data_IF_572681262391
#
_entry.id   IF_572681262391
#
_cell.length_a   1.000
_cell.length_b   1.000
_cell.length_c   1.000
_cell.angle_alpha   90.00
_cell.angle_beta   90.00
_cell.angle_gamma   90.00
#
_symmetry.space_group_name_H-M   'P 1'
#
loop_
_entity.id
_entity.type
_entity.pdbx_description
1 polymer ?
#
# COMPACT_ATOMS: atom_id res chain seq x y z
N UNK A 1 8.43 10.04 -22.13
CA UNK A 1 8.89 8.58 -21.75
C UNK A 1 7.88 8.73 -20.70
N UNK A 2 7.03 7.10 -20.39
CA UNK A 2 6.08 6.87 -19.48
C UNK A 2 6.54 6.78 -17.84
N UNK A 3 5.90 6.93 -16.95
CA UNK A 3 6.12 6.74 -15.76
C UNK A 3 5.46 6.42 -14.81
N UNK A 4 5.75 5.27 -13.88
CA UNK A 4 5.16 4.09 -13.21
C UNK A 4 5.89 4.73 -11.90
N UNK A 5 4.80 4.90 -11.22
CA UNK A 5 5.10 4.53 -9.24
C UNK A 5 4.46 3.37 -8.66
N UNK A 6 5.31 2.93 -7.86
CA UNK A 6 5.04 2.18 -6.89
C UNK A 6 5.53 2.92 -5.37
N UNK A 7 4.62 2.02 -4.37
CA UNK A 7 4.72 2.29 -3.13
C UNK A 7 4.64 0.74 -1.96
N UNK A 8 5.64 1.16 -1.32
CA UNK A 8 5.81 -0.13 -0.21
C UNK A 8 5.66 0.74 1.05
N UNK A 9 4.46 -0.72 1.71
CA UNK A 9 4.19 -0.68 3.13
C UNK A 9 3.12 0.74 3.23
N UNK A 10 3.71 1.91 4.02
CA UNK A 10 2.99 3.23 3.81
C UNK A 10 2.57 3.95 2.36
N UNK A 11 4.06 3.95 1.60
CA UNK A 11 3.91 3.79 0.76
C UNK A 11 2.30 3.45 -0.27
N UNK A 12 1.97 2.13 0.27
CA UNK A 12 1.00 1.41 0.01
C UNK A 12 -0.39 2.32 0.32
N UNK A 13 0.01 3.33 0.61
CA UNK A 13 -1.49 4.52 0.71
C UNK A 13 -1.16 5.81 0.31
N UNK A 14 0.51 5.79 -0.44
CA UNK A 14 0.58 7.08 -0.97
C UNK A 14 0.76 7.51 -2.13
N UNK A 15 0.94 5.80 -3.12
CA UNK A 15 1.21 5.45 -4.23
C UNK A 15 0.33 5.85 -4.80
N UNK A 16 -0.81 5.05 -4.39
CA UNK A 16 -2.46 4.71 -5.30
C UNK A 16 -2.80 6.48 -5.29
N UNK A 17 -2.74 6.92 -3.97
CA UNK A 17 -3.16 8.33 -3.86
C UNK A 17 -2.81 9.35 -5.15
N UNK A 18 -1.25 9.38 -5.20
CA UNK A 18 -0.27 10.20 -5.95
C UNK A 18 -1.14 9.73 -7.74
N UNK A 19 -1.03 8.53 -7.81
CA UNK A 19 -1.92 8.05 -9.12
C UNK A 19 -3.27 8.62 -9.24
N UNK A 20 -4.12 8.87 -8.47
CA UNK A 20 -5.23 8.96 -8.28
C UNK A 20 -5.27 10.54 -9.37
N UNK A 21 -4.30 11.33 -8.74
CA UNK A 21 -4.48 13.04 -8.58
C UNK A 21 -3.61 13.42 -9.26
N UNK A 22 -2.23 12.49 -9.92
CA UNK A 22 -0.89 13.02 -10.89
C UNK A 22 -1.38 12.46 -11.95
N UNK A 23 -1.46 13.31 -13.22
CA UNK A 23 -1.78 12.29 -15.16
C UNK A 23 -0.60 11.89 -15.10
N UNK A 24 0.56 12.54 -15.11
CA UNK A 24 1.66 12.08 -15.94
C UNK A 24 1.77 10.68 -15.00
N UNK A 25 1.46 9.85 -14.33
CA UNK A 25 1.87 8.66 -14.33
C UNK A 25 0.91 7.90 -14.72
N UNK A 26 1.34 6.88 -15.71
CA UNK A 26 1.31 5.95 -16.89
C UNK A 26 0.86 4.91 -16.10
N UNK A 27 1.25 4.08 -15.13
CA UNK A 27 0.75 3.17 -13.83
C UNK A 27 1.07 2.83 -12.92
N UNK A 28 0.34 2.19 -12.25
CA UNK A 28 1.01 2.33 -10.45
C UNK A 28 1.06 0.48 -10.10
N UNK A 29 1.57 0.85 -8.92
CA UNK A 29 1.79 -0.37 -7.86
C UNK A 29 1.78 -0.45 -6.56
N UNK A 30 1.19 -1.37 -6.15
CA UNK A 30 1.55 -1.04 -4.67
C UNK A 30 2.09 -2.67 -3.93
N UNK A 31 3.12 -2.36 -3.11
CA UNK A 31 3.63 -3.43 -2.56
C UNK A 31 2.92 -3.51 -0.70
N UNK A 32 1.85 -4.44 -0.18
CA UNK A 32 1.24 -4.03 1.11
C UNK A 32 0.53 -2.88 1.12
N UNK A 33 -0.75 -3.29 0.30
CA UNK A 33 -1.75 -2.16 0.10
C UNK A 33 -2.63 -1.65 1.32
N UNK A 34 -2.35 -0.75 2.03
CA UNK A 34 -2.62 0.16 3.26
C UNK A 34 -3.66 1.03 2.65
N UNK A 35 -4.81 0.22 2.28
CA UNK A 35 -6.28 1.13 2.36
C UNK A 35 -6.79 2.17 3.41
N UNK A 36 -6.27 1.57 4.65
CA UNK A 36 -6.73 2.87 5.90
C UNK A 36 -6.08 2.24 6.81
N UNK A 37 -4.79 3.60 6.40
CA UNK A 37 -3.33 3.99 7.38
C UNK A 37 -4.18 3.70 8.66
N UNK A 38 -4.93 4.63 9.11
CA UNK A 38 -5.93 5.38 10.83
C UNK A 38 -5.79 4.20 11.38
N UNK A 39 -6.91 3.33 10.40
CA UNK A 39 -7.14 2.27 11.39
C UNK A 39 -6.15 1.24 11.75
N UNK A 40 -5.21 1.20 11.02
CA UNK A 40 -4.17 0.51 11.15
C UNK A 40 -3.35 1.25 12.76
N UNK A 41 -3.01 2.18 12.86
CA UNK A 41 -3.07 3.13 13.53
C UNK A 41 -3.77 3.00 14.89
N UNK A 42 -5.33 2.86 14.97
CA UNK A 42 -5.85 2.27 16.22
C UNK A 42 -5.85 0.85 16.53
N UNK A 43 -5.76 0.05 15.55
CA UNK A 43 -5.02 -1.81 15.42
C UNK A 43 -3.98 -1.86 16.11
N UNK A 44 -2.78 -0.92 16.26
CA UNK A 44 -1.64 -0.64 16.62
C UNK A 44 -1.57 -0.40 18.15
N UNK A 45 -2.55 0.95 18.34
CA UNK A 45 -2.53 1.16 19.71
C UNK A 45 -3.14 0.54 20.76
N UNK A 46 -4.34 -0.41 20.07
CA UNK A 46 -5.12 -1.67 20.89
C UNK A 46 -3.93 -3.14 21.08
N UNK A 47 -2.87 -3.51 20.93
CA UNK A 47 -1.83 -4.12 20.64
C UNK A 47 -0.39 -3.68 21.23
N UNK A 48 -0.60 -2.14 21.78
CA UNK A 48 0.76 -2.20 22.00
C UNK A 48 1.78 -2.45 22.84
N UNK A 49 0.74 -3.30 23.74
CA UNK A 49 1.78 -4.17 24.97
C UNK A 49 2.00 -6.03 24.38
N UNK A 50 1.82 -6.06 23.07
CA UNK A 50 2.10 -7.15 22.28
C UNK A 50 3.17 -7.39 21.41
N UNK A 51 3.66 -6.14 20.91
CA UNK A 51 5.28 -5.86 19.75
C UNK A 51 5.10 -4.27 20.00
N UNK A 52 5.47 -3.63 20.87
CA UNK A 52 5.98 -2.62 20.69
C UNK A 52 7.30 -2.00 19.69
N UNK A 53 6.67 -1.13 19.46
CA UNK A 53 8.03 -0.32 18.53
C UNK A 53 8.50 0.81 18.96
N UNK A 54 9.60 0.74 19.90
CA UNK A 54 10.09 1.86 20.61
C UNK A 54 9.94 3.42 19.75
N UNK A 55 9.52 4.64 20.42
CA UNK A 55 9.71 5.56 19.99
C UNK A 55 8.32 6.24 18.73
N UNK A 56 7.68 5.19 18.22
CA UNK A 56 6.84 4.94 17.48
C UNK A 56 5.70 6.07 17.58
N UNK A 57 5.13 6.27 19.02
CA UNK A 57 3.72 7.47 18.67
C UNK A 57 4.76 8.60 18.75
N UNK A 58 5.84 8.73 19.30
CA UNK A 58 6.72 10.00 19.72
C UNK A 58 6.75 10.70 17.71
N UNK A 59 7.30 9.47 17.24
CA UNK A 59 7.93 9.65 15.93
C UNK A 59 6.30 10.22 15.01
N UNK A 60 5.30 9.23 15.52
CA UNK A 60 4.34 9.91 14.31
C UNK A 60 3.93 11.08 14.87
N UNK A 61 3.57 11.39 15.97
CA UNK A 61 3.41 12.94 16.57
C UNK A 61 3.94 13.68 16.02
N UNK A 62 5.27 13.86 16.43
CA UNK A 62 6.04 14.58 15.43
C UNK A 62 6.08 14.72 14.18
N UNK A 63 6.26 13.63 13.37
CA UNK A 63 5.85 13.66 11.57
C UNK A 63 4.35 14.87 11.67
N UNK A 64 3.09 14.46 12.11
CA UNK A 64 1.83 15.19 11.89
C UNK A 64 1.75 16.47 12.53
N UNK A 65 2.94 16.52 13.54
CA UNK A 65 3.22 17.86 14.34
C UNK A 65 1.67 17.67 15.14
N UNK A 66 1.74 16.89 16.02
CA UNK A 66 0.87 16.75 16.63
C UNK A 66 1.22 16.49 18.31
N UNK A 67 0.05 17.51 19.02
CA UNK A 67 0.65 17.64 20.56
C UNK A 67 0.84 16.45 21.39
N UNK A 68 -0.18 15.26 21.00
CA UNK A 68 -0.52 14.32 22.00
C UNK A 68 -1.35 12.96 21.09
N UNK A 69 -1.01 12.26 21.37
CA UNK A 69 -2.25 10.93 20.70
C UNK A 69 -3.70 11.33 19.82
N UNK A 70 -4.42 12.13 21.10
CA UNK A 70 -5.69 12.20 20.45
C UNK A 70 -5.63 13.19 19.42
N UNK A 71 -4.91 14.09 19.67
CA UNK A 71 -4.36 15.35 18.03
C UNK A 71 -3.69 14.42 17.08
N UNK A 72 -3.03 13.49 17.47
CA UNK A 72 -2.50 12.88 16.05
C UNK A 72 -3.95 12.05 15.47
N UNK A 73 -4.44 11.19 15.85
CA UNK A 73 -5.73 10.73 15.27
C UNK A 73 -6.65 11.76 14.87
N UNK A 74 -6.91 12.97 15.78
CA UNK A 74 -7.40 13.84 14.60
C UNK A 74 -6.98 14.47 13.52
N UNK A 75 -6.16 14.57 13.62
CA UNK A 75 -4.95 15.09 12.13
C UNK A 75 -4.78 13.98 10.96
N UNK A 76 -4.91 12.83 11.56
CA UNK A 76 -4.46 11.43 10.72
C UNK A 76 -6.06 11.21 10.64
N UNK A 77 -6.58 11.38 10.35
CA UNK A 77 -7.94 10.76 10.42
C UNK A 77 -8.69 10.19 9.19
N UNK A 78 -8.28 11.75 8.23
CA UNK A 78 -7.94 11.33 6.75
C UNK A 78 -6.99 10.30 5.91
N UNK A 79 -7.04 9.76 6.37
CA UNK A 79 -5.57 8.75 5.91
C UNK A 79 -6.37 7.51 5.83
N UNK A 80 -7.03 7.74 4.65
CA UNK A 80 -7.84 6.12 3.91
C UNK A 80 -7.85 6.54 2.48
N UNK A 81 -8.11 5.55 1.87
CA UNK A 81 -8.60 5.69 0.64
C UNK A 81 -9.53 5.50 -0.34
N UNK A 82 -10.70 5.20 0.77
CA UNK A 82 -12.50 5.13 0.58
C UNK A 82 -12.45 5.88 -0.61
N UNK A 83 -13.43 5.78 -1.99
CA UNK A 83 -13.32 6.85 -2.59
C UNK A 83 -11.86 7.17 -3.98
N UNK A 84 -11.34 7.15 -3.40
CA UNK A 84 -9.83 7.52 -3.94
C UNK A 84 -9.21 6.61 -4.86
N UNK A 85 -9.52 4.91 -4.53
CA UNK A 85 -9.28 4.36 -5.96
C UNK A 85 -9.91 4.16 -6.83
N UNK A 86 -10.71 5.24 -7.27
CA UNK A 86 -12.11 5.20 -8.11
C UNK A 86 -11.39 5.90 -8.98
N UNK A 87 -11.13 7.22 -8.52
CA UNK A 87 -10.24 7.92 -9.69
C UNK A 87 -9.05 7.49 -10.32
N UNK A 88 -8.64 6.19 -10.03
CA UNK A 88 -7.63 5.50 -11.07
C UNK A 88 -8.18 5.27 -12.26
N UNK A 89 -7.01 5.86 -13.11
CA UNK A 89 -7.90 5.80 -14.62
C UNK A 89 -6.37 5.32 -15.59
N UNK A 90 -5.15 4.59 -15.07
CA UNK A 90 -4.69 3.80 -15.11
C UNK A 90 -3.98 2.93 -15.04
N UNK A 91 -3.17 1.28 -15.80
CA UNK A 91 -3.14 0.12 -15.27
C UNK A 91 -2.61 0.63 -13.66
N UNK A 92 -3.36 -0.53 -12.94
CA UNK A 92 -2.70 -0.50 -11.41
C UNK A 92 -2.86 -1.83 -10.79
N UNK A 93 -1.58 -2.49 -10.12
CA UNK A 93 -1.09 -3.77 -9.59
C UNK A 93 -1.17 -3.31 -7.84
N UNK A 94 -2.51 -4.48 -7.44
CA UNK A 94 -2.40 -4.32 -5.85
C UNK A 94 -1.27 -5.85 -5.31
N UNK A 95 -0.55 -5.56 -4.73
CA UNK A 95 0.49 -6.95 -4.29
C UNK A 95 0.11 -6.91 -2.42
N UNK A 96 -0.06 -7.83 -2.49
CA UNK A 96 -0.46 -8.10 -0.29
C UNK A 96 0.45 -9.50 -0.30
N UNK A 97 1.01 -9.76 0.96
CA UNK A 97 1.83 -11.03 1.40
C UNK A 97 0.14 -11.68 2.06
N UNK A 98 0.06 -12.96 1.71
CA UNK A 98 -1.18 -13.82 2.45
C UNK A 98 -1.00 -13.97 3.75
N UNK A 99 0.05 -13.87 5.08
CA UNK A 99 0.17 -13.71 5.98
C UNK A 99 0.97 -12.31 6.80
N UNK A 100 0.55 -10.93 5.75
CA UNK A 100 0.97 -10.27 6.57
C UNK A 100 0.66 -9.49 7.94
N UNK A 101 0.98 -9.65 8.63
CA UNK A 101 0.75 -9.29 10.29
C UNK A 101 0.87 -7.53 10.29
N UNK A 102 1.10 -7.31 9.80
CA UNK A 102 1.11 -5.18 9.92
C UNK A 102 -0.47 -4.94 9.36
N UNK A 103 -0.27 -5.19 8.02
CA UNK A 103 -1.94 -4.90 7.61
C UNK A 103 -2.41 -5.95 6.81
N UNK A 104 -3.77 -5.77 6.85
CA UNK A 104 -4.61 -6.87 6.86
C UNK A 104 -4.56 -7.16 5.58
N UNK A 105 -4.84 -8.12 5.23
CA UNK A 105 -5.07 -8.98 3.80
C UNK A 105 -6.59 -8.15 3.23
N UNK A 106 -7.50 -7.73 3.70
CA UNK A 106 -9.18 -7.09 3.46
C UNK A 106 -8.05 -5.95 2.87
N UNK A 107 -7.76 -5.01 3.20
CA UNK A 107 -7.14 -3.99 2.61
C UNK A 107 -6.57 -3.91 1.10
N UNK A 108 -6.04 -5.44 0.88
CA UNK A 108 -5.66 -5.36 -1.23
C UNK A 108 -6.83 -5.39 -1.58
N UNK A 109 -8.11 -6.43 -0.74
CA UNK A 109 -9.21 -6.63 -1.13
C UNK A 109 -9.89 -5.45 -1.43
N UNK A 110 -9.88 -4.23 -0.34
CA UNK A 110 -11.35 -3.22 -0.14
C UNK A 110 -10.25 -2.29 -1.74
N UNK A 111 -9.20 -2.39 -1.66
CA UNK A 111 -8.62 -1.55 -2.77
C UNK A 111 -8.12 -1.68 -4.06
N UNK A 112 -8.84 -3.50 -4.31
CA UNK A 112 -8.89 -3.88 -6.00
C UNK A 112 -10.03 -4.03 -6.09
N UNK A 113 -11.64 -3.87 -5.32
CA UNK A 113 -12.55 -3.56 -5.72
C UNK A 113 -13.25 -2.22 -5.80
N UNK A 114 -12.45 -1.13 -5.65
CA UNK A 114 -12.64 -0.18 -5.91
C UNK A 114 -11.38 0.71 -7.15
N UNK A 115 -10.81 -0.07 -7.80
CA UNK A 115 -10.38 0.26 -8.72
C UNK A 115 -11.48 0.03 -9.75
N UNK A 116 -12.47 0.44 -9.79
CA UNK A 116 -13.61 0.33 -10.92
C UNK A 116 -13.00 0.88 -12.09
N UNK A 117 -12.17 2.11 -12.05
CA UNK A 117 -12.07 2.89 -13.32
C UNK A 117 -10.83 2.76 -13.68
N UNK A 118 -10.00 1.35 -13.61
CA UNK A 118 -8.33 1.24 -14.01
C UNK A 118 -8.97 0.14 -15.16
N UNK A 119 -8.28 0.49 -16.40
CA UNK A 119 -7.96 -0.05 -17.74
C UNK A 119 -7.66 -1.56 -17.45
N UNK A 120 -7.19 -1.70 -16.90
CA UNK A 120 -6.41 -3.06 -16.53
C UNK A 120 -5.99 -3.29 -14.75
N UNK A 121 -6.63 -3.94 -14.08
CA UNK A 121 -6.40 -3.90 -12.65
C UNK A 121 -5.98 -5.39 -12.39
N UNK A 122 -5.08 -5.85 -11.23
CA UNK A 122 -4.69 -6.69 -11.02
C UNK A 122 -4.68 -6.79 -9.21
N UNK A 123 -4.74 -8.13 -9.01
CA UNK A 123 -4.60 -8.19 -7.54
C UNK A 123 -3.70 -9.42 -7.56
N UNK A 124 -2.34 -9.48 -6.54
CA UNK A 124 -1.39 -10.93 -6.12
C UNK A 124 -1.20 -10.74 -5.31
N UNK A 125 -1.68 -11.95 -4.70
CA UNK A 125 -1.20 -11.99 -3.17
C UNK A 125 -0.52 -13.34 -3.14
N UNK A 126 0.62 -13.00 -2.29
CA UNK A 126 1.87 -13.50 -2.26
C UNK A 126 1.55 -15.10 -1.44
N UNK A 127 1.84 -16.00 -1.50
CA UNK A 127 1.82 -17.65 -1.20
C UNK A 127 3.08 -17.98 -0.42
N UNK A 128 2.57 -19.04 0.33
CA UNK A 128 4.09 -20.38 0.89
C UNK A 128 4.09 -20.79 -0.66
N UNK A 129 3.78 -20.61 -1.75
CA UNK A 129 4.18 -21.35 -2.98
C UNK A 129 5.33 -20.73 -3.84
N UNK A 130 5.11 -19.45 -3.63
CA UNK A 130 6.22 -18.80 -3.82
C UNK A 130 6.96 -17.46 -3.25
N UNK A 131 6.85 -17.67 -1.65
CA UNK A 131 7.30 -17.01 -0.52
C UNK A 131 6.68 -15.30 -0.98
N UNK A 132 7.18 -14.92 0.18
CA UNK A 132 7.05 -13.21 0.04
C UNK A 132 5.73 -13.16 0.73
N UNK A 133 5.32 -14.01 1.84
CA UNK A 133 4.23 -14.07 2.73
C UNK A 133 4.08 -13.04 4.14
N UNK A 134 4.83 -12.67 4.02
CA UNK A 134 4.76 -11.79 5.18
C UNK A 134 5.18 -10.36 4.79
N UNK A 135 4.95 -9.47 5.81
CA UNK A 135 4.76 -7.72 5.61
C UNK A 135 5.77 -7.43 4.32
N UNK A 136 5.75 -6.49 3.25
CA UNK A 136 5.92 -6.64 2.43
C UNK A 136 7.55 -7.51 1.73
N UNK A 137 6.84 -8.65 1.86
CA UNK A 137 8.00 -9.81 1.55
C UNK A 137 9.22 -9.88 2.16
N UNK A 138 8.65 -9.42 3.52
CA UNK A 138 10.32 -9.61 4.49
C UNK A 138 10.88 -10.73 4.77
N UNK A 139 10.09 -12.06 4.31
CA UNK A 139 10.21 -13.16 4.46
C UNK A 139 10.98 -13.98 2.93
N UNK A 140 10.70 -13.17 1.62
CA UNK A 140 11.24 -13.35 0.03
C UNK A 140 11.14 -12.31 -0.64
N UNK A 141 11.84 -11.19 -0.52
CA UNK A 141 11.36 -9.93 -1.55
C UNK A 141 11.49 -10.22 -3.31
N UNK A 142 12.65 -11.86 -3.61
CA UNK A 142 13.17 -11.51 -4.67
C UNK A 142 11.57 -11.71 -5.42
N UNK A 143 10.51 -12.12 -5.48
CA UNK A 143 10.40 -12.82 -6.34
C UNK A 143 9.07 -11.74 -6.78
N UNK A 144 8.80 -10.63 -5.25
CA UNK A 144 7.61 -9.36 -5.10
C UNK A 144 8.20 -8.54 -6.23
N UNK A 145 9.55 -8.11 -6.10
CA UNK A 145 10.35 -7.20 -6.96
C UNK A 145 10.46 -7.86 -8.61
N UNK A 146 10.56 -8.30 -9.02
CA UNK A 146 10.01 -9.44 -10.06
C UNK A 146 8.65 -8.98 -10.81
N UNK A 147 7.70 -9.28 -10.09
CA UNK A 147 6.58 -9.10 -10.21
C UNK A 147 6.04 -7.90 -10.54
N UNK A 148 6.54 -6.50 -10.11
CA UNK A 148 6.01 -4.79 -10.07
C UNK A 148 6.86 -4.28 -10.99
N UNK A 149 8.27 -5.52 -11.27
CA UNK A 149 8.99 -5.20 -12.38
C UNK A 149 8.19 -5.51 -13.94
N UNK A 150 8.37 -6.65 -14.24
CA UNK A 150 7.68 -6.92 -14.89
C UNK A 150 5.99 -6.33 -15.44
N UNK A 151 4.99 -6.18 -14.06
CA UNK A 151 3.88 -5.37 -14.38
C UNK A 151 4.34 -3.90 -15.23
N UNK A 152 5.29 -3.58 -14.78
CA UNK A 152 5.70 -2.19 -15.31
C UNK A 152 6.31 -2.11 -16.93
N UNK A 153 7.29 -3.31 -16.65
CA UNK A 153 7.80 -3.45 -18.14
C UNK A 153 6.36 -3.41 -19.06
N UNK A 154 5.36 -4.91 -19.01
CA UNK A 154 4.13 -4.45 -19.66
C UNK A 154 3.82 -3.58 -19.64
N UNK A 155 2.95 -2.65 -18.33
CA UNK A 155 2.46 -1.52 -19.04
C UNK A 155 2.82 -0.16 -19.19
N UNK A 156 4.01 0.06 -19.50
CA UNK A 156 4.82 0.87 -19.72
C UNK A 156 5.66 0.96 -21.20
N UNK A 157 5.37 -0.01 -22.01
CA UNK A 157 5.78 -0.76 -23.14
C UNK A 157 7.38 -1.41 -22.86
N UNK A 158 7.80 -1.67 -21.75
CA UNK A 158 9.28 -2.57 -21.57
C UNK A 158 9.32 -3.72 -21.94
N UNK A 159 10.12 -4.62 -21.65
CA UNK A 159 10.10 -6.36 -22.58
C UNK A 159 10.41 -6.63 -20.92
N UNK A 160 9.26 -7.84 -20.57
CA UNK A 160 9.83 -8.39 -19.18
C UNK A 160 10.86 -9.47 -19.66
N UNK A 161 11.21 -9.68 -18.74
CA UNK A 161 12.39 -10.05 -18.28
C UNK A 161 12.11 -12.33 -18.39
#
# INVERSE_FOLDING_TARGET
RAIGLTGISLGGHFAPRAVAYEPRFASGAVWGANHNWIEVQHRRLKREGENPVPHYWAHVQWVFGASDRDDFFARAGGMHLNGQMEKIRVPFLVTHGAKDRQISLDYAHQSFDQLVNSPRRELKIFTDREGGVEHVGADNMSFGRSYIADWFAETLGGRVA
#
